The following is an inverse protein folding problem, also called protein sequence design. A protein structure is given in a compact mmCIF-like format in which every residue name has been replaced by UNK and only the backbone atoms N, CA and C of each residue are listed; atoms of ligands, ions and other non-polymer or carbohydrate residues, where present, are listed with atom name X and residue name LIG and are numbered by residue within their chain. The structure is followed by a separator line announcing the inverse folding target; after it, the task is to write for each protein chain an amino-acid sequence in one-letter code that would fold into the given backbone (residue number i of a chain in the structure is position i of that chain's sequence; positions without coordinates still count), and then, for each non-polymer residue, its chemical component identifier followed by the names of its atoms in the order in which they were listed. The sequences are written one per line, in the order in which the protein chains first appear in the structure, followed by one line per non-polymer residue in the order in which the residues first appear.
data_IF_989033088821
#
_entry.id   IF_989033088821
#
_cell.length_a   1.000
_cell.length_b   1.000
_cell.length_c   1.000
_cell.angle_alpha   90.00
_cell.angle_beta   90.00
_cell.angle_gamma   90.00
#
_symmetry.space_group_name_H-M   'P 1'
#
loop_
_entity.id
_entity.type
_entity.pdbx_description
1 polymer ?
#
# COMPACT_ATOMS: atom_id res chain seq x y z
N UNK A 1 -6.24 3.14 -4.75
CA UNK A 1 -6.19 3.58 -5.84
C UNK A 1 -6.72 5.36 -6.12
N UNK A 2 -8.27 4.99 -6.51
CA UNK A 2 -8.83 6.24 -7.02
C UNK A 2 -8.33 7.59 -6.53
N UNK A 3 -8.35 7.64 -4.98
CA UNK A 3 -7.42 8.58 -4.65
C UNK A 3 -6.07 9.27 -5.08
N UNK A 4 -5.22 8.00 -5.79
CA UNK A 4 -4.01 8.51 -5.88
C UNK A 4 -4.07 8.81 -7.40
N UNK A 5 -5.05 8.57 -8.34
CA UNK A 5 -5.11 8.93 -9.76
C UNK A 5 -6.21 10.39 -9.43
N UNK A 6 -7.06 10.71 -8.63
CA UNK A 6 -7.34 12.44 -8.22
C UNK A 6 -5.99 13.03 -7.91
N UNK A 7 -5.29 13.11 -6.74
CA UNK A 7 -4.34 13.88 -6.06
C UNK A 7 -3.34 13.66 -7.52
N UNK A 8 -2.86 13.16 -8.51
CA UNK A 8 -2.27 13.35 -9.96
C UNK A 8 -3.08 13.64 -10.86
N UNK A 9 -4.06 14.15 -10.27
CA UNK A 9 -5.02 15.36 -11.83
C UNK A 9 -5.60 14.38 -12.43
N UNK A 10 -6.24 12.86 -12.75
CA UNK A 10 -6.64 12.56 -13.48
C UNK A 10 -8.18 12.11 -12.24
N UNK A 11 -8.88 11.95 -13.56
CA UNK A 11 -10.52 11.37 -13.32
C UNK A 11 -10.60 9.86 -13.13
N UNK A 12 -10.70 9.40 -12.36
CA UNK A 12 -11.34 7.53 -11.75
C UNK A 12 -11.74 7.04 -12.91
N UNK A 13 -12.92 7.61 -13.04
CA UNK A 13 -14.25 7.40 -13.85
C UNK A 13 -13.77 7.39 -15.61
N UNK A 14 -13.05 7.84 -15.63
CA UNK A 14 -12.16 7.71 -17.57
C UNK A 14 -10.98 6.95 -17.21
N UNK A 15 -10.52 5.97 -16.44
CA UNK A 15 -9.23 5.24 -15.77
C UNK A 15 -9.71 3.66 -16.36
N UNK A 16 -9.39 3.32 -17.45
CA UNK A 16 -9.97 1.90 -17.81
C UNK A 16 -9.47 0.92 -16.65
N UNK A 17 -9.65 -0.41 -16.76
CA UNK A 17 -9.33 -1.55 -16.10
C UNK A 17 -7.75 -1.75 -16.35
N UNK A 18 -7.14 -1.83 -17.53
CA UNK A 18 -5.97 -2.21 -18.23
C UNK A 18 -4.97 -0.68 -17.59
N UNK A 19 -5.58 0.58 -17.65
CA UNK A 19 -4.83 1.48 -17.16
C UNK A 19 -4.06 1.03 -15.48
N UNK A 20 -5.25 0.95 -15.08
CA UNK A 20 -4.85 0.70 -13.51
C UNK A 20 -4.25 -0.94 -13.28
N UNK A 21 -4.36 -2.08 -14.22
CA UNK A 21 -3.66 -2.76 -14.01
C UNK A 21 -2.05 -2.40 -14.04
N UNK A 22 -2.28 -1.77 -15.34
CA UNK A 22 -0.40 -0.71 -15.91
C UNK A 22 0.28 -0.09 -14.79
N UNK A 23 -0.76 0.73 -14.16
CA UNK A 23 -0.17 1.07 -12.00
C UNK A 23 0.12 0.23 -11.41
N UNK A 24 -0.71 -0.97 -11.38
CA UNK A 24 -0.24 -1.71 -9.78
C UNK A 24 1.49 -2.83 -10.82
N UNK A 25 1.14 -2.61 -12.11
CA UNK A 25 2.76 -2.99 -12.55
C UNK A 25 3.23 -4.48 -11.63
N UNK A 26 4.52 -4.31 -11.07
CA UNK A 26 5.01 -5.30 -10.73
C UNK A 26 4.66 -5.90 -9.17
N UNK A 27 3.69 -5.14 -8.90
CA UNK A 27 3.39 -4.98 -7.05
C UNK A 27 1.78 -5.73 -6.90
N UNK A 28 1.50 -6.71 -8.19
CA UNK A 28 0.63 -7.40 -8.18
C UNK A 28 0.34 -8.73 -7.09
N UNK A 29 -0.64 -8.79 -6.94
CA UNK A 29 -0.56 -10.48 -6.19
C UNK A 29 -0.17 -11.21 -7.10
N UNK A 30 0.79 -12.35 -6.21
CA UNK A 30 1.46 -13.68 -6.44
C UNK A 30 2.21 -13.63 -7.84
N UNK A 31 2.17 -14.16 -9.12
CA UNK A 31 3.37 -14.07 -10.03
C UNK A 31 3.45 -13.13 -11.37
N UNK A 32 1.97 -12.30 -11.33
CA UNK A 32 1.61 -11.95 -12.54
C UNK A 32 2.57 -10.00 -12.38
N UNK A 33 2.83 -9.72 -13.41
CA UNK A 33 3.18 -8.17 -13.50
C UNK A 33 2.52 -7.84 -14.95
N UNK A 34 2.50 -6.09 -14.97
CA UNK A 34 1.77 -5.43 -16.11
C UNK A 34 2.67 -4.77 -16.95
N UNK A 35 3.11 -4.83 -18.22
CA UNK A 35 3.87 -4.30 -19.28
C UNK A 35 2.92 -3.06 -20.15
N UNK A 36 3.35 -1.80 -20.48
CA UNK A 36 4.68 -0.75 -19.54
C UNK A 36 3.75 -0.63 -18.39
N UNK A 37 4.41 -0.97 -17.53
CA UNK A 37 4.20 -0.08 -16.16
C UNK A 37 3.84 1.62 -16.32
N UNK A 38 2.86 2.18 -15.31
CA UNK A 38 2.26 3.87 -15.11
C UNK A 38 2.88 3.53 -14.23
N UNK A 39 3.42 4.27 -13.29
CA UNK A 39 4.07 5.22 -11.91
C UNK A 39 4.18 6.89 -12.26
N UNK A 40 3.39 7.39 -11.14
CA UNK A 40 2.99 8.34 -10.83
C UNK A 40 4.04 9.55 -10.13
N UNK A 41 4.76 8.67 -9.60
CA UNK A 41 6.07 9.05 -8.82
C UNK A 41 6.81 7.88 -7.59
N UNK A 42 8.05 8.30 -7.32
CA UNK A 42 8.93 7.68 -6.45
C UNK A 42 7.73 7.06 -5.54
N UNK A 43 7.34 5.92 -5.42
CA UNK A 43 6.19 5.24 -4.39
C UNK A 43 7.26 5.24 -2.97
N UNK A 44 7.76 5.99 -2.44
CA UNK A 44 8.97 5.66 -1.75
C UNK A 44 9.28 4.46 -0.88
N UNK A 45 9.84 3.63 -1.07
CA UNK A 45 10.71 2.73 -0.49
C UNK A 45 10.66 3.09 1.10
N UNK A 46 9.45 2.83 1.66
CA UNK A 46 9.88 3.25 3.01
C UNK A 46 10.06 1.77 4.23
N UNK A 47 11.13 1.72 4.98
CA UNK A 47 11.22 0.88 6.33
C UNK A 47 10.57 0.90 7.52
N UNK A 48 10.58 0.14 7.66
CA UNK A 48 9.33 0.40 8.75
C UNK A 48 9.50 -0.89 10.36
N UNK A 49 9.71 -0.50 11.49
CA UNK A 49 9.89 -0.85 12.02
C UNK A 49 8.83 -1.64 12.64
N UNK A 50 9.25 -3.65 12.82
CA UNK A 50 7.81 -4.36 12.93
C UNK A 50 7.69 -4.20 13.79
N UNK A 51 8.24 -3.86 15.49
CA UNK A 51 7.64 -3.68 16.74
C UNK A 51 7.06 -2.74 16.60
N UNK A 52 7.05 -1.31 16.20
CA UNK A 52 6.36 0.01 16.22
C UNK A 52 4.62 -0.56 15.54
N UNK A 53 4.93 -1.41 14.15
CA UNK A 53 3.53 -2.03 13.61
C UNK A 53 2.86 -2.94 14.55
N UNK A 54 3.63 -3.49 15.25
CA UNK A 54 2.79 -4.33 16.46
C UNK A 54 2.02 -3.47 17.44
N UNK A 55 2.93 -2.57 18.35
CA UNK A 55 1.95 -1.94 19.11
C UNK A 55 0.89 -1.16 18.41
N UNK A 56 0.83 -0.40 17.27
CA UNK A 56 0.08 0.28 16.50
C UNK A 56 -1.02 -0.94 16.28
N UNK A 57 -0.95 -2.02 15.82
CA UNK A 57 -2.18 -2.45 15.57
C UNK A 57 -2.84 -3.18 16.88
N UNK A 58 -2.17 -3.48 18.15
CA UNK A 58 -2.98 -3.70 19.27
C UNK A 58 -3.71 -2.20 19.48
N UNK A 59 -2.66 -1.43 19.69
CA UNK A 59 -4.02 -0.01 19.56
C UNK A 59 -5.30 -0.14 19.15
N UNK A 60 -5.39 -0.02 17.71
CA UNK A 60 -6.41 -0.64 17.07
C UNK A 60 -7.18 -1.59 17.37
N UNK A 61 -6.64 -3.27 17.83
CA UNK A 61 -7.26 -3.62 17.86
C UNK A 61 -8.05 -3.39 19.39
N UNK A 62 -7.61 -2.62 20.30
CA UNK A 62 -8.10 -1.92 21.47
C UNK A 62 -9.64 -0.66 21.17
N UNK A 63 -9.74 -0.75 20.19
CA UNK A 63 -10.72 0.46 19.69
C UNK A 63 -10.03 2.33 20.23
N UNK A 64 -8.38 2.56 20.85
CA UNK A 64 -7.55 3.70 20.20
C UNK A 64 -7.54 3.78 19.29
N UNK A 65 -7.84 4.98 18.75
CA UNK A 65 -7.84 5.40 17.52
C UNK A 65 -6.68 5.20 16.79
N UNK A 66 -6.11 5.01 15.99
CA UNK A 66 -4.39 4.66 15.75
C UNK A 66 -4.10 5.51 14.31
N UNK A 67 -3.89 7.10 14.69
CA UNK A 67 -3.81 7.30 13.47
C UNK A 67 -2.57 6.60 12.19
N UNK A 68 -1.80 5.76 12.89
CA UNK A 68 -0.80 4.57 11.98
C UNK A 68 -1.89 3.50 10.93
N UNK A 69 -3.64 3.45 11.29
CA UNK A 69 -3.99 2.89 10.75
C UNK A 69 -4.50 3.48 9.63
N UNK A 70 -5.04 4.60 9.29
CA UNK A 70 -5.02 5.63 8.49
C UNK A 70 -3.93 5.41 7.61
N UNK A 71 -2.75 5.90 8.26
CA UNK A 71 -1.45 5.51 7.43
C UNK A 71 -1.30 3.93 6.38
N UNK A 72 -1.77 3.38 7.11
CA UNK A 72 -1.67 1.38 6.76
C UNK A 72 -2.75 1.62 5.63
N UNK A 73 -3.82 2.36 5.92
CA UNK A 73 -5.42 2.31 4.92
C UNK A 73 -4.63 2.53 3.50
N UNK A 74 -3.82 3.56 3.18
CA UNK A 74 -3.12 4.51 2.38
C UNK A 74 -1.97 3.37 1.37
N UNK A 75 -1.11 2.72 2.48
CA UNK A 75 -0.61 1.97 1.86
C UNK A 75 -1.15 0.70 1.94
N UNK A 76 -2.51 0.33 1.48
CA UNK A 76 -2.72 -0.71 1.79
C UNK A 76 -4.45 -1.14 0.07
N UNK A 77 -2.92 -1.85 -0.59
CA UNK A 77 -4.10 -2.16 -1.99
C UNK A 77 -5.46 -2.82 -1.65
N UNK A 78 -5.87 -3.15 -0.56
CA UNK A 78 -6.85 -4.66 -0.58
C UNK A 78 -8.17 -4.07 0.02
N UNK A 79 -9.22 -3.44 -0.53
CA UNK A 79 -10.43 -3.02 -0.28
C UNK A 79 -11.27 -4.32 0.42
N UNK A 80 -10.52 -4.86 1.89
CA UNK A 80 -11.58 -5.56 2.79
C UNK A 80 -11.52 -4.43 4.12
N UNK A 81 -12.62 -4.68 5.06
CA UNK A 81 -12.71 -3.90 6.23
C UNK A 81 -12.02 -3.71 7.39
N UNK A 82 -10.90 -4.94 7.32
CA UNK A 82 -9.60 -5.65 7.96
C UNK A 82 -8.28 -4.60 7.40
N UNK A 83 -7.76 -3.60 7.91
CA UNK A 83 -6.68 -2.93 7.59
C UNK A 83 -5.75 -4.30 7.45
N UNK A 84 -4.70 -4.37 6.37
CA UNK A 84 -3.47 -4.93 5.94
C UNK A 84 -2.53 -4.66 5.15
N UNK A 85 -1.19 -4.93 5.37
CA UNK A 85 -0.18 -4.66 4.20
C UNK A 85 0.97 -5.34 4.04
N UNK A 86 1.26 -5.92 2.90
CA UNK A 86 1.92 -6.55 2.42
C UNK A 86 3.42 -5.52 2.16
N UNK A 87 4.62 -6.11 3.10
CA UNK A 87 6.41 -5.94 2.98
C UNK A 87 6.96 -7.00 3.15
N UNK A 88 8.11 -7.04 2.81
CA UNK A 88 9.49 -7.91 2.84
C UNK A 88 10.06 -7.37 3.72
N UNK A 89 10.40 -8.27 4.53
CA UNK A 89 10.92 -8.76 5.88
C UNK A 89 12.46 -8.17 5.49
N UNK A 90 13.62 -7.55 6.55
CA UNK A 90 14.83 -7.34 6.21
C UNK A 90 15.82 -8.55 7.05
N UNK A 91 16.70 -8.66 6.47
CA UNK A 91 18.03 -9.67 6.86
C UNK A 91 18.11 -9.56 8.72
N UNK A 92 17.61 -8.01 9.27
CA UNK A 92 17.77 -7.84 10.07
C UNK A 92 16.49 -8.33 11.26
N UNK A 93 15.73 -8.85 11.02
CA UNK A 93 14.69 -9.34 11.28
C UNK A 93 13.79 -8.25 12.02
N UNK A 94 13.97 -6.94 12.07
CA UNK A 94 13.14 -6.15 13.01
C UNK A 94 12.41 -4.69 11.79
N UNK A 95 13.41 -4.95 10.60
CA UNK A 95 12.89 -3.70 9.71
C UNK A 95 11.60 -4.67 8.42
N UNK A 96 10.28 -4.01 7.66
CA UNK A 96 10.15 -4.19 7.13
C UNK A 96 10.61 -3.26 5.53
N UNK A 97 10.15 -3.94 4.60
CA UNK A 97 10.01 -2.30 3.32
C UNK A 97 8.59 -2.81 3.29
N UNK A 98 7.89 -1.60 3.04
CA UNK A 98 6.53 -1.64 2.20
C UNK A 98 6.49 -0.83 0.76
N UNK A 99 6.09 -1.45 -0.39
CA UNK A 99 6.05 -1.03 -1.59
C UNK A 99 4.51 -0.43 -1.57
N UNK A 100 4.55 0.99 -2.04
CA UNK A 100 3.27 1.65 -2.24
C UNK A 100 2.72 1.75 -3.83
#
# INVERSE_FOLDING_TARGET
MDRIFRENGFNPRMITALERLAYIGEHCSGALYYEPAISFADTGERDIDLITLGQEAVKEFEGTNSDFVEYLMNASGSGGARPKLNLTKHTDGCTGRIYQ
#
